data_IF_178477876103
#
_entry.id   IF_178477876103
#
_cell.length_a   1.000
_cell.length_b   1.000
_cell.length_c   1.000
_cell.angle_alpha   90.00
_cell.angle_beta   90.00
_cell.angle_gamma   90.00
#
_symmetry.space_group_name_H-M   'P 1'
#
loop_
_entity.id
_entity.type
_entity.pdbx_description
1 polymer ?
#
# COMPACT_ATOMS: atom_id res chain seq x y z
N UNK A 1 -46.84 24.26 0.90
CA UNK A 1 -45.65 23.47 1.02
C UNK A 1 -44.22 23.68 0.59
N UNK A 2 -43.49 24.26 1.72
CA UNK A 2 -41.80 24.12 1.42
C UNK A 2 -41.45 22.65 1.75
N UNK A 3 -40.79 22.37 0.12
CA UNK A 3 -40.77 21.13 -0.46
C UNK A 3 -38.44 21.10 0.81
N UNK A 4 -39.00 20.37 1.90
CA UNK A 4 -37.40 20.28 2.44
C UNK A 4 -35.96 19.48 1.74
N UNK A 5 -35.17 20.41 1.02
CA UNK A 5 -34.68 20.05 0.08
C UNK A 5 -33.57 19.15 1.56
N UNK A 6 -33.41 18.06 2.20
CA UNK A 6 -32.59 17.37 3.00
C UNK A 6 -31.11 17.84 2.23
N UNK A 7 -29.69 18.63 2.84
CA UNK A 7 -28.76 18.87 2.79
C UNK A 7 -28.08 17.34 2.57
N UNK A 8 -27.74 16.60 1.82
CA UNK A 8 -27.27 15.45 2.05
C UNK A 8 -25.78 15.44 2.51
N UNK A 9 -25.16 14.68 2.79
CA UNK A 9 -24.12 14.98 4.15
C UNK A 9 -22.99 14.84 3.14
N UNK A 10 -21.69 15.28 3.05
CA UNK A 10 -20.62 15.55 2.37
C UNK A 10 -20.39 14.15 1.89
N UNK A 11 -20.22 13.08 2.62
CA UNK A 11 -20.40 11.71 2.50
C UNK A 11 -21.15 10.90 0.96
N UNK A 12 -22.33 11.30 1.50
CA UNK A 12 -23.32 11.23 0.82
C UNK A 12 -23.41 11.38 -0.98
N UNK A 13 -22.84 13.31 -1.05
CA UNK A 13 -21.97 14.06 -1.77
C UNK A 13 -21.32 13.23 -2.65
N UNK A 14 -20.57 12.56 -1.97
CA UNK A 14 -19.23 12.21 -2.47
C UNK A 14 -19.82 10.55 -3.47
N UNK A 15 -20.29 9.86 -2.35
CA UNK A 15 -21.26 8.36 -3.00
C UNK A 15 -21.58 9.13 -4.36
N UNK A 16 -22.60 9.63 -4.24
CA UNK A 16 -23.62 10.38 -5.54
C UNK A 16 -22.93 10.81 -6.31
N UNK A 17 -21.48 11.36 -6.35
CA UNK A 17 -20.84 11.87 -7.52
C UNK A 17 -19.83 10.67 -8.43
N UNK A 18 -19.33 9.75 -7.55
CA UNK A 18 -18.49 8.78 -7.50
C UNK A 18 -19.29 7.85 -8.83
N UNK A 19 -20.69 7.31 -8.32
CA UNK A 19 -21.76 6.71 -8.89
C UNK A 19 -22.12 7.24 -10.53
N UNK A 20 -22.11 8.96 -10.11
CA UNK A 20 -21.92 9.47 -11.54
C UNK A 20 -21.71 9.60 -12.54
N UNK A 21 -19.83 9.51 -11.98
CA UNK A 21 -18.81 9.26 -12.26
C UNK A 21 -18.20 8.23 -13.07
N UNK A 22 -18.73 7.15 -11.99
CA UNK A 22 -18.52 5.32 -12.52
C UNK A 22 -19.39 5.24 -13.77
N UNK A 23 -20.96 5.62 -13.74
CA UNK A 23 -21.63 5.58 -14.96
C UNK A 23 -20.84 6.37 -16.37
N UNK A 24 -20.81 7.53 -16.05
CA UNK A 24 -20.44 7.96 -17.30
C UNK A 24 -19.41 7.83 -17.52
N UNK A 25 -18.36 6.92 -17.24
CA UNK A 25 -16.95 6.62 -18.23
C UNK A 25 -17.26 5.30 -18.13
N UNK A 26 -18.30 4.22 -17.87
CA UNK A 26 -18.67 3.01 -18.64
C UNK A 26 -19.62 3.34 -20.15
N UNK A 27 -20.21 4.71 -19.66
CA UNK A 27 -21.05 4.44 -21.26
C UNK A 27 -19.97 5.56 -22.21
N UNK A 28 -18.86 6.09 -21.67
CA UNK A 28 -17.95 6.57 -22.38
C UNK A 28 -16.98 5.81 -23.23
N UNK A 29 -16.88 4.44 -22.30
CA UNK A 29 -15.85 3.32 -22.88
C UNK A 29 -16.90 2.31 -23.76
N UNK A 30 -17.86 2.11 -23.63
CA UNK A 30 -19.05 1.33 -24.23
C UNK A 30 -19.11 2.16 -25.87
N UNK A 31 -19.29 3.38 -25.69
CA UNK A 31 -19.04 4.41 -26.98
C UNK A 31 -18.01 4.12 -27.66
N UNK A 32 -16.88 4.30 -26.91
CA UNK A 32 -15.39 3.89 -27.35
C UNK A 32 -15.07 2.70 -28.17
N UNK A 33 -15.38 1.42 -27.32
CA UNK A 33 -15.86 0.43 -28.00
C UNK A 33 -16.83 -0.05 -28.94
N UNK A 34 -17.63 0.47 -29.23
CA UNK A 34 -18.45 0.55 -30.36
C UNK A 34 -18.00 1.23 -31.90
N UNK A 35 -17.42 2.30 -31.43
CA UNK A 35 -16.48 3.52 -32.22
C UNK A 35 -15.17 1.78 -32.74
N UNK A 36 -14.96 2.01 -32.16
CA UNK A 36 -13.84 0.42 -32.11
C UNK A 36 -13.94 -0.35 -33.53
N UNK A 37 -15.20 -0.91 -32.97
CA UNK A 37 -15.62 -2.25 -33.76
C UNK A 37 -16.40 -1.29 -35.00
N UNK A 38 -16.92 -0.65 -35.06
CA UNK A 38 -17.48 -0.47 -36.45
C UNK A 38 -16.47 0.54 -37.17
N UNK A 39 -14.88 1.19 -36.61
CA UNK A 39 -14.10 1.35 -37.38
C UNK A 39 -13.41 -0.15 -38.27
N UNK A 40 -13.34 -0.82 -36.80
CA UNK A 40 -12.88 -2.37 -37.44
C UNK A 40 -13.28 -2.72 -38.86
N UNK A 41 -14.41 -2.66 -38.58
CA UNK A 41 -15.67 -3.58 -39.52
C UNK A 41 -15.60 -2.71 -40.64
N UNK A 42 -15.30 -1.01 -40.84
CA UNK A 42 -15.11 -0.97 -41.98
C UNK A 42 -13.66 -0.85 -42.81
N UNK A 43 -13.29 -1.72 -41.86
CA UNK A 43 -11.72 -2.28 -42.60
C UNK A 43 -11.64 -3.73 -43.01
N UNK A 44 -12.69 -4.20 -42.28
CA UNK A 44 -12.95 -5.64 -43.29
C UNK A 44 -11.81 -6.27 -41.95
N UNK A 45 -11.36 -5.87 -40.91
CA UNK A 45 -10.46 -6.43 -40.05
C UNK A 45 -11.51 -7.55 -39.42
N UNK A 46 -11.04 -8.78 -38.87
CA UNK A 46 -11.57 -9.79 -37.91
C UNK A 46 -12.48 -8.89 -36.29
N UNK A 47 -13.46 -9.22 -36.37
CA UNK A 47 -13.86 -8.68 -35.06
C UNK A 47 -13.14 -8.83 -33.61
N UNK A 48 -12.15 -9.85 -33.51
CA UNK A 48 -10.83 -9.92 -32.19
C UNK A 48 -10.24 -8.47 -32.18
N UNK A 49 -10.33 -7.71 -33.10
CA UNK A 49 -8.83 -6.27 -33.31
C UNK A 49 -10.14 -5.08 -32.72
N UNK A 50 -11.47 -5.54 -32.85
CA UNK A 50 -12.68 -4.46 -31.99
C UNK A 50 -12.80 -4.23 -31.08
N UNK A 51 -12.59 -5.95 -30.17
CA UNK A 51 -11.92 -5.67 -28.57
C UNK A 51 -11.25 -5.53 -28.00
N UNK A 52 -10.04 -4.70 -28.74
CA UNK A 52 -8.49 -4.53 -27.82
C UNK A 52 -8.91 -3.46 -27.04
N UNK A 53 -9.61 -2.21 -26.66
CA UNK A 53 -9.43 -1.45 -25.68
C UNK A 53 -10.67 -2.18 -24.34
N UNK A 54 -11.11 -3.16 -24.23
CA UNK A 54 -11.98 -3.93 -23.33
C UNK A 54 -11.12 -4.88 -23.02
N UNK A 55 -10.13 -5.56 -23.75
CA UNK A 55 -9.24 -6.30 -23.20
C UNK A 55 -7.74 -6.08 -23.06
N UNK A 56 -7.30 -4.32 -22.94
CA UNK A 56 -6.70 -3.68 -22.39
C UNK A 56 -7.15 -3.08 -21.29
N UNK A 57 -8.58 -2.81 -20.66
CA UNK A 57 -8.56 -2.55 -19.67
C UNK A 57 -8.85 -3.54 -18.83
N UNK A 58 -9.17 -4.76 -19.04
CA UNK A 58 -9.65 -6.34 -18.19
C UNK A 58 -8.13 -6.94 -17.98
N UNK A 59 -6.76 -6.64 -18.84
CA UNK A 59 -5.63 -6.22 -18.39
C UNK A 59 -4.65 -5.78 -17.83
N UNK A 60 -5.46 -4.53 -17.72
CA UNK A 60 -4.99 -3.24 -16.83
C UNK A 60 -5.63 -3.44 -15.21
N UNK A 61 -6.85 -3.56 -14.90
CA UNK A 61 -7.89 -4.04 -13.84
C UNK A 61 -6.80 -5.04 -13.12
N UNK A 62 -6.67 -6.20 -14.42
CA UNK A 62 -5.80 -7.59 -13.53
C UNK A 62 -4.55 -6.84 -12.70
N UNK A 63 -3.81 -6.56 -13.77
CA UNK A 63 -2.31 -5.94 -13.83
C UNK A 63 -1.94 -4.79 -11.90
N UNK A 64 -3.12 -4.44 -12.41
CA UNK A 64 -3.48 -3.38 -10.63
C UNK A 64 -3.88 -4.49 -9.29
N UNK A 65 -4.56 -5.42 -9.78
CA UNK A 65 -4.85 -5.71 -8.63
C UNK A 65 -3.22 -6.94 -7.85
N UNK A 66 -2.84 -7.39 -9.05
CA UNK A 66 -1.85 -8.55 -9.12
C UNK A 66 -0.84 -7.88 -8.23
N UNK A 67 -0.55 -6.29 -8.63
CA UNK A 67 0.50 -5.06 -8.29
C UNK A 67 0.23 -4.64 -6.68
N UNK A 68 -1.18 -4.82 -6.50
CA UNK A 68 -1.16 -4.03 -5.42
C UNK A 68 -1.31 -5.17 -4.25
N UNK A 69 -1.53 -6.46 -4.74
CA UNK A 69 -1.39 -8.02 -3.71
C UNK A 69 0.21 -8.12 -3.32
N UNK A 70 0.56 -8.34 -4.56
CA UNK A 70 2.21 -7.92 -4.40
C UNK A 70 2.87 -6.65 -3.59
N UNK A 71 2.89 -5.70 -3.57
CA UNK A 71 3.05 -4.56 -2.57
C UNK A 71 2.55 -4.91 -1.50
N UNK A 72 1.91 -5.23 -0.77
CA UNK A 72 1.05 -5.85 0.58
C UNK A 72 1.67 -6.80 0.76
N UNK A 73 1.75 -7.43 0.64
CA UNK A 73 2.76 -8.83 1.36
C UNK A 73 4.19 -8.54 0.47
N UNK A 74 4.45 -7.62 0.11
CA UNK A 74 5.77 -7.16 0.27
C UNK A 74 6.19 -6.18 1.54
N UNK A 75 5.51 -5.25 1.98
CA UNK A 75 5.57 -4.73 3.22
C UNK A 75 5.26 -5.39 4.38
N UNK A 76 3.90 -6.97 4.53
CA UNK A 76 4.38 -7.45 5.18
C UNK A 76 5.37 -8.54 5.63
N UNK A 77 6.42 -8.62 4.81
CA UNK A 77 7.23 -9.01 4.83
C UNK A 77 8.46 -8.28 5.42
N UNK A 78 8.97 -6.99 4.87
CA UNK A 78 9.57 -6.49 5.34
C UNK A 78 9.18 -6.06 6.36
N UNK A 79 8.07 -5.58 6.81
CA UNK A 79 7.61 -5.36 8.02
C UNK A 79 8.32 -6.54 9.25
N UNK A 80 7.63 -7.54 8.97
CA UNK A 80 8.28 -8.85 9.77
C UNK A 80 9.82 -9.33 9.86
N UNK A 81 10.51 -9.05 8.96
CA UNK A 81 11.62 -9.22 8.71
C UNK A 81 12.28 -7.81 9.92
N UNK A 82 11.72 -6.51 9.84
CA UNK A 82 12.53 -5.36 10.95
C UNK A 82 12.15 -5.66 12.21
N UNK A 83 10.79 -6.77 12.61
CA UNK A 83 10.29 -7.21 13.78
C UNK A 83 11.52 -7.77 14.37
N UNK A 84 11.27 -8.89 13.42
CA UNK A 84 11.95 -10.09 13.85
C UNK A 84 14.04 -9.78 14.07
N UNK A 85 14.49 -9.17 13.44
CA UNK A 85 15.66 -8.01 13.83
C UNK A 85 15.67 -7.59 15.10
N UNK A 86 14.54 -6.71 14.85
CA UNK A 86 14.64 -6.07 16.18
C UNK A 86 14.36 -6.91 17.47
N UNK A 87 13.88 -8.14 17.46
CA UNK A 87 13.64 -8.76 18.65
C UNK A 87 15.20 -9.20 18.76
N UNK A 88 15.53 -10.24 17.96
CA UNK A 88 16.91 -10.86 18.07
C UNK A 88 17.79 -9.62 18.69
N UNK A 89 17.90 -8.36 18.15
CA UNK A 89 18.73 -7.36 18.90
C UNK A 89 18.82 -7.48 20.47
N UNK A 90 17.15 -7.14 20.82
CA UNK A 90 16.80 -6.94 22.21
C UNK A 90 17.20 -8.02 22.70
N UNK A 91 16.98 -9.18 22.44
CA UNK A 91 17.63 -10.65 23.26
C UNK A 91 18.96 -10.47 22.62
N UNK A 92 19.73 -10.19 22.48
CA UNK A 92 21.23 -9.99 22.23
C UNK A 92 22.11 -8.80 23.12
N UNK A 93 21.23 -8.15 23.49
CA UNK A 93 21.58 -6.79 25.22
C UNK A 93 21.43 -7.62 26.20
N UNK A 94 22.18 -8.16 26.61
CA UNK A 94 22.56 -8.64 28.12
C UNK A 94 23.54 -6.81 28.05
N UNK A 95 22.81 -6.02 28.72
CA UNK A 95 23.40 -4.53 29.22
C UNK A 95 24.33 -5.15 30.19
N UNK A 96 26.15 -5.37 29.92
CA UNK A 96 26.56 -5.30 30.94
C UNK A 96 26.63 -4.21 31.73
N UNK A 97 25.85 -4.41 32.25
CA UNK A 97 26.17 -3.62 33.94
C UNK A 97 27.35 -3.86 34.43
N UNK A 98 28.43 -3.28 34.11
CA UNK A 98 29.69 -3.02 35.50
C UNK A 98 28.86 -3.23 36.80
N UNK A 99 29.42 -4.77 36.94
CA UNK A 99 29.27 -4.89 38.37
C UNK A 99 29.68 -3.62 38.97
N UNK A 100 28.73 -2.73 39.72
CA UNK A 100 28.77 -1.34 40.66
C UNK A 100 29.03 -2.18 41.72
N UNK A 101 30.27 -3.10 42.38
CA UNK A 101 30.66 -3.80 43.32
C UNK A 101 31.01 -2.51 44.37
N UNK A 102 30.16 -2.02 45.22
CA UNK A 102 29.95 -0.91 46.15
C UNK A 102 31.48 -0.49 47.05
N UNK A 103 32.84 -1.41 46.78
CA UNK A 103 33.98 -1.63 47.59
C UNK A 103 35.14 -0.77 46.42
N UNK A 104 34.98 0.09 45.33
CA UNK A 104 36.00 1.41 44.75
C UNK A 104 36.03 0.33 43.27
N UNK A 105 36.63 1.68 42.26
CA UNK A 105 37.16 1.61 41.40
C UNK A 105 38.34 0.41 40.98
N UNK A 106 38.09 -1.11 41.37
CA UNK A 106 39.23 -1.88 40.21
C UNK A 106 39.11 -1.57 38.71
N UNK A 107 40.91 -1.42 38.55
CA UNK A 107 40.95 -1.42 37.29
C UNK A 107 41.24 -2.69 37.05
N UNK A 108 41.24 -3.01 35.53
CA UNK A 108 41.10 -4.64 34.98
C UNK A 108 42.83 -5.36 35.27
N UNK A 109 43.17 -4.30 35.53
CA UNK A 109 44.85 -4.54 36.11
C UNK A 109 45.07 -4.93 37.71
N UNK A 110 44.00 -5.00 38.20
CA UNK A 110 43.80 -4.93 39.68
C UNK A 110 44.63 -3.69 40.65
N UNK A 111 44.75 -2.95 40.34
CA UNK A 111 45.29 -1.55 40.66
C UNK A 111 44.21 -0.68 41.62
N UNK A 112 44.53 -0.19 42.41
CA UNK A 112 43.77 0.69 43.60
C UNK A 112 44.32 1.86 43.61
N UNK A 113 43.22 3.10 43.22
CA UNK A 113 43.68 4.50 42.97
C UNK A 113 44.34 4.62 44.36
N UNK A 114 45.53 5.35 44.41
CA UNK A 114 46.17 5.55 45.87
C UNK A 114 45.08 6.79 46.31
N UNK A 115 44.66 7.89 45.64
CA UNK A 115 43.65 8.86 46.04
C UNK A 115 42.99 8.66 47.15
N UNK A 116 42.30 7.31 47.36
CA UNK A 116 41.68 6.54 48.45
C UNK A 116 41.88 6.56 49.88
N UNK A 117 43.60 6.68 49.76
CA UNK A 117 44.25 6.35 51.41
C UNK A 117 44.36 7.66 51.95
#
# INVERSE_FOLDING_TARGET
MRKKTKSASRGEQWGINASHFCKWFFKKLKAWDATAVKKAKSLNIPGWLGHVPAILLFLLVITIIIFSIFITVSVIIVSFIIVNILSNTANMAPWKHGHYDLDGYHYPDGSIDQSDR
#
